data_IF_337733411951
#
_entry.id   IF_337733411951
#
_cell.length_a   1.000
_cell.length_b   1.000
_cell.length_c   1.000
_cell.angle_alpha   90.00
_cell.angle_beta   90.00
_cell.angle_gamma   90.00
#
_symmetry.space_group_name_H-M   'P 1'
#
loop_
_entity.id
_entity.type
_entity.pdbx_description
1 polymer ?
#
# COMPACT_ATOMS: atom_id res chain seq x y z
N UNK A 1 17.97 7.58 -33.24
CA UNK A 1 16.45 7.19 -33.20
C UNK A 1 16.44 5.76 -32.70
N UNK A 2 16.17 5.71 -31.51
CA UNK A 2 16.24 4.59 -30.78
C UNK A 2 14.87 3.97 -31.42
N UNK A 3 15.90 2.26 -31.84
CA UNK A 3 14.68 0.99 -32.18
C UNK A 3 13.61 0.67 -31.56
N UNK A 4 12.19 0.91 -31.34
CA UNK A 4 11.57 0.47 -30.55
C UNK A 4 11.76 -1.41 -30.61
N UNK A 5 11.91 -1.33 -31.40
CA UNK A 5 12.19 -3.52 -31.53
C UNK A 5 12.91 -3.75 -30.19
N UNK A 6 14.41 -2.99 -30.32
CA UNK A 6 15.17 -3.17 -29.36
C UNK A 6 15.06 -3.06 -27.79
N UNK A 7 13.93 -1.82 -27.68
CA UNK A 7 13.58 -1.54 -26.67
C UNK A 7 12.45 -2.54 -25.72
N UNK A 8 11.79 -3.25 -26.79
CA UNK A 8 10.86 -4.47 -26.51
C UNK A 8 11.44 -5.56 -26.01
N UNK A 9 12.61 -5.93 -27.02
CA UNK A 9 13.55 -6.99 -26.55
C UNK A 9 13.88 -6.93 -25.38
N UNK A 10 14.60 -5.30 -25.32
CA UNK A 10 15.69 -5.61 -23.73
C UNK A 10 14.78 -5.57 -22.77
N UNK A 11 12.94 -5.77 -22.66
CA UNK A 11 12.01 -5.39 -21.61
C UNK A 11 12.13 -7.07 -21.76
N UNK A 12 12.17 -7.89 -22.41
CA UNK A 12 11.40 -9.14 -22.20
C UNK A 12 12.74 -9.60 -21.97
N UNK A 13 13.76 -9.97 -22.43
CA UNK A 13 14.95 -10.13 -21.66
C UNK A 13 15.32 -10.02 -20.47
N UNK A 14 15.08 -8.69 -20.04
CA UNK A 14 14.72 -8.70 -18.60
C UNK A 14 13.76 -9.35 -17.63
N UNK A 15 12.82 -9.04 -18.24
CA UNK A 15 11.71 -10.28 -17.69
C UNK A 15 12.01 -11.29 -17.73
N UNK A 16 12.89 -12.06 -18.16
CA UNK A 16 13.69 -13.37 -18.83
C UNK A 16 14.32 -13.68 -17.50
N UNK A 17 15.13 -12.67 -17.54
CA UNK A 17 16.39 -12.62 -16.39
C UNK A 17 15.99 -12.65 -15.32
N UNK A 18 15.39 -11.78 -14.53
CA UNK A 18 14.37 -11.67 -13.63
C UNK A 18 14.03 -13.15 -13.14
N UNK A 19 13.05 -13.94 -13.98
CA UNK A 19 12.39 -14.97 -13.65
C UNK A 19 13.38 -16.24 -13.82
N UNK A 20 14.42 -16.45 -14.23
CA UNK A 20 15.61 -17.59 -14.91
C UNK A 20 16.43 -17.41 -13.07
N UNK A 21 16.37 -15.79 -12.96
CA UNK A 21 17.05 -15.65 -11.19
C UNK A 21 16.42 -15.99 -10.39
N UNK A 22 14.79 -16.10 -10.29
CA UNK A 22 14.05 -16.75 -9.35
C UNK A 22 13.95 -17.87 -9.24
N UNK A 23 14.21 -18.83 -10.21
CA UNK A 23 14.07 -20.45 -10.63
C UNK A 23 15.10 -21.29 -9.48
N UNK A 24 16.65 -20.17 -10.12
CA UNK A 24 17.79 -21.36 -9.81
C UNK A 24 18.06 -21.08 -7.99
N UNK A 25 17.33 -19.64 -7.15
CA UNK A 25 17.79 -18.84 -6.13
C UNK A 25 16.54 -19.41 -5.05
N UNK A 26 16.66 -20.10 -4.30
CA UNK A 26 15.62 -19.78 -3.16
C UNK A 26 16.23 -19.27 -1.56
N UNK A 27 15.80 -18.54 -1.68
CA UNK A 27 16.01 -17.32 -0.22
C UNK A 27 15.02 -18.64 0.75
N UNK A 28 15.92 -19.18 1.70
CA UNK A 28 15.69 -19.98 2.75
C UNK A 28 14.53 -19.04 4.21
N UNK A 29 15.34 -18.20 4.40
CA UNK A 29 14.96 -16.87 5.60
C UNK A 29 15.71 -15.77 5.21
N UNK A 30 14.77 -14.98 6.01
CA UNK A 30 14.97 -13.60 5.69
C UNK A 30 14.68 -12.98 7.34
N UNK A 31 15.64 -12.56 7.92
CA UNK A 31 15.39 -12.25 8.92
C UNK A 31 14.17 -10.77 9.48
N UNK A 32 13.10 -11.03 10.30
CA UNK A 32 11.92 -10.04 9.75
C UNK A 32 11.73 -9.16 10.47
N UNK A 33 13.29 -8.45 11.16
CA UNK A 33 13.89 -7.28 11.28
C UNK A 33 14.36 -6.55 10.28
N UNK A 34 14.88 -7.17 9.26
CA UNK A 34 15.43 -6.88 8.23
C UNK A 34 14.29 -6.69 6.98
N UNK A 35 13.52 -5.50 6.70
CA UNK A 35 12.63 -5.10 5.63
C UNK A 35 13.37 -5.59 4.46
N UNK A 36 14.54 -5.01 4.30
CA UNK A 36 15.01 -4.46 2.86
C UNK A 36 16.71 -5.88 2.46
N UNK A 37 16.58 -6.79 3.84
CA UNK A 37 17.47 -7.99 4.09
C UNK A 37 17.28 -8.58 2.52
N UNK A 38 16.02 -8.99 2.00
CA UNK A 38 15.92 -9.51 1.21
C UNK A 38 16.00 -9.16 -0.02
N UNK A 39 16.23 -7.58 -0.32
CA UNK A 39 16.92 -7.28 -1.94
C UNK A 39 18.25 -7.53 -1.95
N UNK A 40 19.37 -7.28 -0.66
CA UNK A 40 20.17 -7.47 -0.58
C UNK A 40 20.88 -8.78 -0.83
N UNK A 41 20.12 -10.13 -0.59
CA UNK A 41 20.02 -11.51 -0.88
C UNK A 41 19.94 -11.83 -2.40
N UNK A 42 19.43 -10.97 -3.20
CA UNK A 42 19.08 -11.13 -4.97
C UNK A 42 20.28 -11.15 -5.44
N UNK A 43 20.18 -12.47 -6.23
CA UNK A 43 21.21 -12.62 -7.55
C UNK A 43 21.64 -11.51 -8.24
N UNK A 44 22.50 -11.07 -8.55
CA UNK A 44 23.34 -9.54 -9.82
C UNK A 44 22.37 -9.94 -11.04
N UNK A 45 22.27 -10.92 -11.24
CA UNK A 45 21.19 -11.78 -12.55
C UNK A 45 19.75 -10.67 -12.48
N UNK A 46 19.30 -10.77 -11.34
CA UNK A 46 17.92 -10.40 -11.17
C UNK A 46 17.67 -8.60 -11.01
N UNK A 47 18.84 -8.52 -10.70
CA UNK A 47 19.02 -6.61 -11.28
C UNK A 47 19.38 -6.18 -11.99
N UNK A 48 20.39 -7.25 -13.05
CA UNK A 48 20.46 -6.74 -14.46
C UNK A 48 18.93 -6.67 -14.58
N UNK A 49 18.55 -8.05 -14.77
CA UNK A 49 17.50 -8.00 -15.69
C UNK A 49 16.39 -7.16 -15.35
N UNK A 50 16.21 -6.67 -13.80
CA UNK A 50 15.14 -5.84 -13.67
C UNK A 50 15.51 -4.00 -13.85
N UNK A 51 16.82 -3.70 -14.25
CA UNK A 51 17.11 -2.77 -14.19
C UNK A 51 16.90 -2.23 -16.29
N UNK A 52 17.17 -3.21 -16.62
CA UNK A 52 16.88 -3.55 -18.80
C UNK A 52 15.42 -3.28 -18.64
N UNK A 53 14.62 -4.15 -17.77
CA UNK A 53 13.19 -3.54 -18.13
C UNK A 53 12.58 -2.57 -17.36
N UNK A 54 13.31 -1.68 -16.23
CA UNK A 54 13.08 -0.35 -15.90
C UNK A 54 13.62 0.60 -17.02
N UNK A 55 14.71 0.44 -17.41
CA UNK A 55 15.16 1.25 -18.21
C UNK A 55 13.97 1.38 -20.12
N UNK A 56 13.46 0.45 -19.93
CA UNK A 56 12.75 -0.13 -21.05
C UNK A 56 11.46 0.53 -21.05
N UNK A 57 10.73 0.73 -19.80
CA UNK A 57 9.83 1.50 -18.95
C UNK A 57 9.77 3.17 -19.23
N UNK A 58 10.80 3.62 -18.73
CA UNK A 58 11.38 4.93 -18.89
C UNK A 58 11.53 5.24 -20.12
N UNK A 59 11.92 4.74 -21.32
CA UNK A 59 11.62 5.08 -22.37
C UNK A 59 10.44 5.01 -22.80
N UNK A 60 9.54 4.12 -22.81
CA UNK A 60 8.30 3.42 -22.66
C UNK A 60 7.30 5.01 -22.21
N UNK A 61 7.67 5.75 -21.52
CA UNK A 61 7.00 6.81 -21.19
C UNK A 61 6.68 7.89 -21.98
N UNK A 62 7.40 8.07 -23.30
CA UNK A 62 7.10 8.86 -24.31
C UNK A 62 7.21 8.56 -25.35
N UNK A 63 7.62 7.29 -25.39
CA UNK A 63 7.46 6.48 -26.97
C UNK A 63 6.00 5.06 -26.98
N UNK A 64 6.19 4.81 -25.89
CA UNK A 64 5.02 3.40 -26.43
C UNK A 64 3.57 3.83 -26.16
N UNK A 65 2.66 3.56 -27.11
CA UNK A 65 1.53 3.42 -27.64
C UNK A 65 0.80 3.21 -25.39
N UNK A 66 -0.21 3.58 -25.23
CA UNK A 66 -0.58 4.11 -23.36
C UNK A 66 -0.28 2.59 -23.30
N UNK A 67 -1.28 1.57 -24.04
CA UNK A 67 -1.17 0.32 -23.19
C UNK A 67 -0.15 -0.70 -23.01
N UNK A 68 0.68 -0.74 -24.14
CA UNK A 68 2.12 -1.15 -23.73
C UNK A 68 3.07 -0.96 -22.94
N UNK A 69 2.72 0.68 -22.50
CA UNK A 69 3.31 0.96 -21.32
C UNK A 69 2.98 0.86 -20.20
N UNK A 70 1.34 0.85 -20.05
CA UNK A 70 0.84 0.34 -19.11
C UNK A 70 1.24 -0.70 -18.56
N UNK A 71 1.00 -2.17 -19.85
CA UNK A 71 1.82 -3.29 -19.38
C UNK A 71 2.83 -3.52 -19.16
N UNK A 72 3.76 -3.11 -19.69
CA UNK A 72 5.04 -2.96 -18.79
C UNK A 72 5.40 -2.66 -17.56
N UNK A 73 4.85 -1.92 -17.49
CA UNK A 73 5.34 -0.76 -16.15
C UNK A 73 4.10 -1.92 -14.94
N UNK A 74 2.74 -2.09 -15.11
CA UNK A 74 2.26 -3.23 -14.37
C UNK A 74 3.44 -4.64 -14.11
N UNK A 75 3.64 -5.16 -15.12
CA UNK A 75 4.42 -6.48 -14.86
C UNK A 75 5.51 -6.03 -14.05
N UNK A 76 6.80 -4.83 -14.27
CA UNK A 76 7.80 -4.55 -13.39
C UNK A 76 7.12 -4.62 -12.21
N UNK A 77 6.15 -3.41 -11.77
CA UNK A 77 5.61 -3.34 -10.84
C UNK A 77 5.75 -4.37 -10.05
N UNK A 78 4.90 -5.16 -10.42
CA UNK A 78 4.54 -6.62 -10.06
C UNK A 78 5.84 -7.97 -9.51
N UNK A 79 6.88 -7.99 -10.63
CA UNK A 79 7.94 -8.31 -10.17
C UNK A 79 8.80 -7.67 -9.23
N UNK A 80 8.93 -6.18 -8.72
CA UNK A 80 9.48 -5.82 -7.77
C UNK A 80 8.64 -5.89 -6.65
N UNK A 81 6.95 -5.63 -6.22
CA UNK A 81 6.93 -5.95 -5.52
C UNK A 81 6.51 -7.84 -4.89
N UNK A 82 6.59 -8.65 -6.17
CA UNK A 82 7.00 -9.77 -5.61
C UNK A 82 7.86 -10.37 -5.61
N UNK A 83 9.22 -10.30 -5.22
CA UNK A 83 10.46 -10.61 -5.47
C UNK A 83 10.18 -11.42 -3.94
N UNK A 84 9.67 -11.49 -2.85
CA UNK A 84 9.40 -12.04 -2.34
C UNK A 84 8.21 -13.52 -2.78
N UNK A 85 7.50 -13.62 -2.81
CA UNK A 85 7.09 -14.55 -4.33
C UNK A 85 7.91 -15.34 -5.29
N UNK A 86 8.77 -14.83 -5.58
CA UNK A 86 9.59 -15.25 -6.22
C UNK A 86 10.93 -15.94 -6.04
N UNK A 87 11.23 -15.07 -4.68
CA UNK A 87 12.32 -15.73 -4.05
C UNK A 87 12.35 -16.94 -2.93
N UNK A 88 10.88 -16.37 -2.16
CA UNK A 88 10.75 -17.57 -0.74
C UNK A 88 10.16 -18.56 -1.57
N UNK A 89 9.98 -19.55 -0.55
CA UNK A 89 9.27 -20.96 -0.73
C UNK A 89 7.94 -20.27 0.18
N UNK A 90 8.28 -19.48 1.35
CA UNK A 90 6.17 -19.28 2.28
C UNK A 90 6.05 -17.97 1.89
N UNK A 91 4.68 -17.69 2.48
CA UNK A 91 4.12 -16.50 2.53
C UNK A 91 5.74 -15.17 3.26
N UNK A 92 5.32 -13.99 2.99
CA UNK A 92 6.61 -13.01 3.44
C UNK A 92 6.46 -12.64 4.89
N UNK A 93 4.95 -12.66 5.45
CA UNK A 93 4.61 -11.56 6.06
C UNK A 93 3.64 -12.56 7.18
N UNK A 94 3.92 -12.32 8.52
CA UNK A 94 3.26 -12.45 9.63
C UNK A 94 2.11 -12.79 9.91
N UNK A 95 1.26 -11.92 9.36
CA UNK A 95 0.13 -11.25 8.84
C UNK A 95 -0.72 -12.23 8.34
N UNK A 96 -0.09 -12.80 7.00
CA UNK A 96 -0.54 -14.04 5.97
C UNK A 96 -1.17 -15.05 6.54
N UNK A 97 -0.26 -15.66 7.47
CA UNK A 97 -0.43 -17.01 8.06
C UNK A 97 -1.79 -16.55 8.95
N UNK A 98 -1.76 -15.37 9.61
CA UNK A 98 -3.25 -15.28 10.49
C UNK A 98 -4.29 -15.55 9.37
N UNK A 99 -4.31 -14.94 8.10
CA UNK A 99 -5.34 -15.07 7.35
C UNK A 99 -5.46 -16.46 6.88
N UNK A 100 -4.37 -17.23 6.64
CA UNK A 100 -4.23 -18.57 6.21
C UNK A 100 -4.52 -19.73 6.75
N UNK A 101 -4.46 -19.17 8.62
CA UNK A 101 -5.35 -19.77 9.09
C UNK A 101 -6.50 -19.44 8.92
N UNK A 102 -7.54 -18.59 8.98
CA UNK A 102 -8.81 -18.61 9.11
C UNK A 102 -9.10 -18.89 7.81
N UNK A 103 -8.80 -19.02 6.50
CA UNK A 103 -9.26 -19.71 5.41
C UNK A 103 -9.50 -21.02 5.43
N UNK A 104 -8.23 -21.48 6.19
CA UNK A 104 -7.84 -23.08 6.38
C UNK A 104 -9.26 -23.62 7.30
N UNK A 105 -9.52 -23.29 7.87
CA UNK A 105 -10.68 -23.29 9.38
C UNK A 105 -12.15 -22.75 8.39
N UNK A 106 -12.12 -21.92 7.61
CA UNK A 106 -14.24 -21.36 7.05
C UNK A 106 -13.82 -22.65 5.90
N UNK A 107 -12.95 -23.10 5.24
CA UNK A 107 -12.37 -23.96 3.96
C UNK A 107 -13.25 -25.39 4.87
N UNK A 108 -12.60 -25.59 6.03
CA UNK A 108 -13.23 -26.67 6.58
C UNK A 108 -14.54 -26.73 6.92
N UNK A 109 -14.45 -26.13 8.25
CA UNK A 109 -15.72 -25.96 9.12
C UNK A 109 -17.11 -25.16 8.51
N UNK A 110 -17.08 -24.34 7.49
CA UNK A 110 -17.79 -23.25 6.64
C UNK A 110 -18.59 -23.14 7.87
N UNK A 111 -17.31 -21.97 8.98
CA UNK A 111 -17.54 -21.38 9.88
C UNK A 111 -16.28 -21.08 10.42
N UNK A 112 -16.25 -19.62 10.53
CA UNK A 112 -15.20 -18.61 11.30
C UNK A 112 -15.26 -18.69 12.87
N UNK A 113 -14.60 -19.51 13.29
CA UNK A 113 -15.20 -19.02 14.94
C UNK A 113 -14.67 -18.50 15.74
N UNK A 114 -15.25 -17.41 15.78
CA UNK A 114 -15.23 -15.59 16.70
C UNK A 114 -14.78 -15.81 18.01
N UNK A 115 -13.78 -16.19 18.59
CA UNK A 115 -13.69 -16.82 19.38
C UNK A 115 -14.29 -15.26 20.60
N UNK A 116 -14.36 -14.84 21.57
CA UNK A 116 -14.40 -13.49 22.41
C UNK A 116 -13.07 -12.87 23.19
N UNK A 117 -12.18 -14.10 23.00
CA UNK A 117 -10.74 -13.30 23.16
C UNK A 117 -9.79 -13.11 21.88
N UNK A 118 -9.67 -11.58 21.38
CA UNK A 118 -9.50 -10.70 21.14
C UNK A 118 -7.89 -11.38 19.97
N UNK A 119 -7.94 -12.86 20.08
CA UNK A 119 -6.26 -13.21 19.55
C UNK A 119 -5.99 -12.70 18.20
N UNK A 120 -7.11 -12.51 17.62
CA UNK A 120 -7.10 -12.59 15.82
C UNK A 120 -7.63 -11.58 14.84
N UNK A 121 -7.06 -10.02 14.90
CA UNK A 121 -7.47 -8.45 14.64
C UNK A 121 -8.36 -8.89 13.19
N UNK A 122 -8.15 -9.92 12.31
CA UNK A 122 -7.97 -9.89 11.06
C UNK A 122 -10.00 -10.69 11.17
N UNK A 123 -10.02 -11.70 12.07
CA UNK A 123 -12.06 -12.07 12.31
C UNK A 123 -13.16 -11.16 12.12
N UNK A 124 -12.95 -10.18 12.31
CA UNK A 124 -14.34 -9.15 11.78
C UNK A 124 -13.40 -8.52 10.57
N UNK A 125 -12.67 -9.22 9.81
CA UNK A 125 -12.93 -8.81 8.39
C UNK A 125 -13.48 -9.93 6.82
N UNK A 126 -14.28 -10.54 6.94
CA UNK A 126 -14.46 -11.84 6.10
C UNK A 126 -14.55 -11.71 4.85
N UNK A 127 -14.49 -10.30 4.11
CA UNK A 127 -14.51 -10.36 2.69
C UNK A 127 -12.56 -11.00 2.22
N UNK A 128 -11.70 -10.75 2.85
CA UNK A 128 -10.61 -11.54 2.21
C UNK A 128 -10.38 -12.55 2.44
N UNK A 129 -11.14 -13.52 3.70
CA UNK A 129 -11.21 -14.75 4.19
C UNK A 129 -11.87 -15.29 3.06
N UNK A 130 -13.32 -15.47 2.98
CA UNK A 130 -13.84 -15.39 2.19
C UNK A 130 -13.81 -15.49 0.18
N UNK A 131 -12.79 -14.59 -0.04
CA UNK A 131 -12.11 -14.41 -1.65
C UNK A 131 -11.09 -15.15 -1.67
N UNK A 132 -10.17 -15.39 -0.75
CA UNK A 132 -9.39 -16.28 -0.83
C UNK A 132 -9.73 -17.64 -0.33
N UNK A 133 -10.58 -18.22 -0.01
CA UNK A 133 -11.20 -19.48 0.61
C UNK A 133 -12.00 -19.88 -1.06
N UNK A 134 -12.58 -18.91 -1.64
CA UNK A 134 -12.96 -19.13 -2.67
C UNK A 134 -12.08 -19.57 -4.12
N UNK A 135 -10.90 -18.85 -3.72
CA UNK A 135 -9.64 -19.11 -4.75
C UNK A 135 -9.12 -19.90 -4.58
N UNK A 136 -8.54 -20.80 -3.14
CA UNK A 136 -8.25 -21.77 -2.69
C UNK A 136 -9.37 -23.19 -3.35
N UNK A 137 -10.91 -22.98 -3.45
CA UNK A 137 -11.70 -23.87 -3.95
C UNK A 137 -11.65 -24.04 -5.06
N UNK A 138 -11.52 -22.98 -6.03
CA UNK A 138 -11.42 -23.12 -7.42
C UNK A 138 -10.35 -23.29 -8.42
N UNK A 139 -9.42 -23.02 -7.59
CA UNK A 139 -7.62 -22.77 -8.32
C UNK A 139 -7.42 -24.89 -7.93
N UNK A 140 -7.70 -25.32 -6.56
CA UNK A 140 -7.46 -26.58 -6.24
C UNK A 140 -5.87 -26.51 -5.83
N UNK A 141 -5.64 -24.95 -5.48
CA UNK A 141 -3.84 -24.98 -4.74
C UNK A 141 -4.38 -24.55 -3.24
N UNK A 142 -2.80 -25.09 -2.73
CA UNK A 142 -3.03 -24.74 -1.28
C UNK A 142 -2.89 -23.05 -0.25
N UNK A 143 -3.77 -22.83 0.09
CA UNK A 143 -3.35 -21.23 0.80
C UNK A 143 -2.08 -20.94 0.95
N UNK A 144 -1.09 -21.53 1.62
CA UNK A 144 0.06 -20.72 1.10
C UNK A 144 0.63 -20.73 0.18
N UNK A 145 0.13 -21.75 -0.96
CA UNK A 145 0.67 -21.15 -2.50
C UNK A 145 -0.05 -19.82 -2.78
N UNK A 146 -1.18 -19.71 -2.56
CA UNK A 146 -2.34 -18.11 -3.19
C UNK A 146 -1.58 -17.45 -2.14
N UNK A 147 -1.26 -17.34 -0.70
CA UNK A 147 -0.62 -16.60 0.27
C UNK A 147 0.95 -16.05 -0.60
N UNK A 148 1.56 -16.73 -0.66
CA UNK A 148 3.36 -16.22 -1.25
C UNK A 148 3.10 -15.69 -3.00
N UNK A 149 1.81 -16.15 -3.71
CA UNK A 149 2.15 -15.21 -4.83
C UNK A 149 1.12 -14.23 -4.69
N UNK A 150 -0.16 -13.85 -3.87
CA UNK A 150 -0.54 -13.28 -3.37
C UNK A 150 -0.10 -11.59 -3.73
N UNK A 151 1.05 -11.53 -3.01
CA UNK A 151 1.65 -10.05 -3.39
C UNK A 151 1.86 -9.64 -4.69
N UNK A 152 2.40 -10.77 -5.68
CA UNK A 152 2.37 -10.40 -6.97
C UNK A 152 1.67 -10.14 -7.75
N UNK A 153 0.08 -10.86 -7.31
CA UNK A 153 -1.14 -10.31 -7.84
C UNK A 153 -1.54 -9.51 -8.09
N UNK A 154 -1.40 -8.85 -6.38
CA UNK A 154 -2.28 -7.87 -5.69
C UNK A 154 -1.37 -6.34 -6.17
N UNK A 155 -0.17 -6.51 -6.17
CA UNK A 155 0.62 -5.33 -6.49
C UNK A 155 0.39 -4.99 -7.85
N UNK A 156 0.21 -5.81 -8.89
CA UNK A 156 0.15 -5.86 -10.42
C UNK A 156 -1.55 -5.00 -10.35
N UNK A 157 -2.75 -5.86 -9.58
CA UNK A 157 -3.73 -4.77 -9.56
C UNK A 157 -3.74 -3.22 -8.88
N UNK A 158 -2.97 -3.37 -8.05
CA UNK A 158 -3.07 -1.65 -7.87
C UNK A 158 -2.28 -0.83 -8.25
N UNK A 159 -1.13 -1.43 -9.09
CA UNK A 159 -0.47 -0.33 -10.10
C UNK A 159 -1.60 -0.31 -11.46
N UNK A 160 -2.40 -1.36 -11.72
CA UNK A 160 -3.44 -1.02 -12.68
C UNK A 160 -4.30 -0.06 -12.65
N UNK A 161 -4.75 -0.39 -11.06
CA UNK A 161 -5.55 0.36 -10.51
C UNK A 161 -5.67 2.35 -10.50
N UNK A 162 -3.99 2.41 -9.88
CA UNK A 162 -3.77 3.60 -9.46
C UNK A 162 -3.13 4.33 -11.09
N UNK A 163 -3.05 3.69 -12.02
CA UNK A 163 -2.78 4.32 -13.13
C UNK A 163 -3.73 4.80 -13.99
N UNK A 164 -4.77 3.91 -13.71
CA UNK A 164 -6.16 4.17 -14.11
C UNK A 164 -7.15 5.56 -13.37
N UNK A 165 -7.03 5.74 -11.93
CA UNK A 165 -6.75 6.95 -11.32
C UNK A 165 -6.10 8.45 -11.60
N UNK A 166 -4.82 8.15 -12.01
CA UNK A 166 -4.05 9.31 -12.52
C UNK A 166 -4.39 9.60 -13.77
N UNK A 167 -4.49 8.50 -14.18
CA UNK A 167 -5.37 8.71 -15.92
C UNK A 167 -6.69 9.80 -15.33
N UNK A 168 -7.58 9.37 -14.74
CA UNK A 168 -8.78 10.17 -14.66
C UNK A 168 -8.61 11.26 -13.84
N UNK A 169 -7.38 11.70 -12.86
CA UNK A 169 -7.63 12.90 -12.42
C UNK A 169 -6.56 13.62 -13.41
N UNK A 170 -5.90 13.38 -14.21
CA UNK A 170 -4.79 14.34 -15.56
C UNK A 170 -5.80 14.47 -16.27
N UNK A 171 -6.97 14.85 -16.49
CA UNK A 171 -8.00 15.71 -17.10
C UNK A 171 -7.44 15.24 -18.86
N UNK A 172 -7.44 16.34 -19.72
CA UNK A 172 -7.20 16.80 -20.98
C UNK A 172 -6.06 17.28 -21.59
N UNK A 173 -5.32 18.11 -19.97
CA UNK A 173 -4.55 18.93 -20.34
C UNK A 173 -2.97 18.16 -19.71
N UNK A 174 -2.01 18.58 -20.58
CA UNK A 174 -0.72 17.95 -20.68
C UNK A 174 0.47 17.60 -19.10
N UNK A 175 -0.34 16.61 -18.47
CA UNK A 175 0.00 16.09 -16.90
C UNK A 175 0.56 14.86 -17.71
N UNK A 176 1.60 14.33 -16.99
CA UNK A 176 2.35 13.22 -17.28
C UNK A 176 2.11 12.15 -16.40
N UNK A 177 0.52 11.76 -16.47
CA UNK A 177 -0.04 10.61 -15.33
C UNK A 177 1.04 9.17 -15.78
N UNK A 178 1.74 9.01 -16.99
CA UNK A 178 2.65 7.87 -17.25
C UNK A 178 3.80 7.77 -16.09
N UNK A 179 4.65 9.17 -15.93
CA UNK A 179 5.46 9.12 -14.83
C UNK A 179 5.22 9.18 -13.71
N UNK A 180 4.12 10.35 -12.99
CA UNK A 180 3.37 10.35 -11.94
C UNK A 180 2.85 8.81 -11.76
N UNK A 181 2.67 7.77 -12.42
CA UNK A 181 1.84 6.64 -11.98
C UNK A 181 2.78 5.65 -11.51
N UNK A 182 4.29 5.87 -12.39
CA UNK A 182 5.40 5.27 -12.07
C UNK A 182 5.99 5.52 -10.97
N UNK A 183 6.10 6.79 -10.39
CA UNK A 183 6.79 7.47 -9.24
C UNK A 183 6.11 7.05 -7.97
N UNK A 184 4.81 7.02 -8.16
CA UNK A 184 3.60 7.04 -6.72
C UNK A 184 3.63 5.15 -6.60
N UNK A 185 3.58 4.43 -7.91
CA UNK A 185 3.38 3.18 -7.25
C UNK A 185 4.99 2.90 -6.33
N UNK A 186 6.32 3.32 -6.52
CA UNK A 186 7.20 3.30 -5.94
C UNK A 186 7.09 3.91 -4.75
N UNK A 187 6.23 4.98 -4.66
CA UNK A 187 6.09 5.59 -3.13
C UNK A 187 4.95 4.70 -2.26
N UNK A 188 4.36 3.88 -2.80
CA UNK A 188 3.36 2.94 -2.69
C UNK A 188 3.67 1.29 -1.59
N UNK A 189 5.08 1.11 -1.70
CA UNK A 189 6.32 -0.07 -1.39
C UNK A 189 5.76 -0.51 0.06
N UNK A 190 5.52 0.62 0.74
CA UNK A 190 4.87 0.13 2.24
C UNK A 190 3.29 0.35 2.13
N UNK A 191 3.17 -0.07 1.63
CA UNK A 191 1.73 -0.91 1.53
C UNK A 191 1.94 -2.21 1.78
N UNK A 192 0.94 -2.90 2.90
CA UNK A 192 1.07 -4.07 2.83
C UNK A 192 -0.20 -5.30 2.09
N UNK A 193 0.73 -5.39 0.94
CA UNK A 193 0.00 -5.73 -0.42
C UNK A 193 0.19 -7.89 0.13
N UNK A 194 0.85 -8.02 1.22
CA UNK A 194 0.79 -9.45 1.23
C UNK A 194 -0.85 -9.92 1.78
N UNK A 195 -0.93 -10.84 2.50
CA UNK A 195 -2.81 -11.70 2.11
C UNK A 195 -3.55 -11.07 3.44
N UNK A 196 -3.71 -9.78 3.41
CA UNK A 196 -4.59 -9.37 3.93
C UNK A 196 -5.55 -8.91 3.83
N UNK A 197 -6.32 -8.21 5.04
CA UNK A 197 -7.85 -7.36 4.24
C UNK A 197 -7.41 -5.49 3.69
N UNK A 198 -5.82 -5.37 4.25
CA UNK A 198 -5.69 -4.01 4.32
C UNK A 198 -5.57 -3.30 2.43
N UNK A 199 -4.55 -4.99 1.77
CA UNK A 199 -4.75 -5.16 1.04
C UNK A 199 -5.89 -5.11 -0.60
N UNK A 200 -7.21 -5.91 -0.15
CA UNK A 200 -8.20 -6.00 -1.10
C UNK A 200 -8.93 -4.59 -0.95
N UNK A 201 -8.69 -4.09 -0.23
CA UNK A 201 -9.70 -2.50 0.46
C UNK A 201 -9.12 -1.81 -0.63
N UNK A 202 -7.48 -2.07 -0.68
CA UNK A 202 -6.73 -0.65 -1.50
C UNK A 202 -7.57 -0.96 -2.81
N UNK A 203 -7.67 -2.13 -3.48
CA UNK A 203 -7.71 -2.17 -4.81
C UNK A 203 -9.39 -1.98 -5.20
N UNK A 204 -10.05 -2.15 -3.97
CA UNK A 204 -11.72 -1.73 -4.05
C UNK A 204 -11.87 -0.10 -4.20
N UNK A 205 -11.10 0.41 -3.28
CA UNK A 205 -10.88 2.22 -3.04
C UNK A 205 -10.61 2.48 -4.13
N UNK A 206 -9.55 2.03 -4.63
CA UNK A 206 -8.75 2.60 -6.30
C UNK A 206 -9.94 2.62 -6.95
N UNK A 207 -10.22 1.49 -7.69
CA UNK A 207 -11.61 1.33 -8.38
C UNK A 207 -13.18 2.08 -8.01
N UNK A 208 -13.25 2.42 -6.54
CA UNK A 208 -14.19 3.12 -6.36
C UNK A 208 -13.70 4.51 -7.04
N UNK A 209 -12.67 5.05 -6.59
CA UNK A 209 -12.45 6.27 -7.15
C UNK A 209 -12.25 6.61 -8.45
N UNK A 210 -11.92 5.92 -9.22
CA UNK A 210 -11.81 5.66 -10.78
C UNK A 210 -13.38 5.16 -11.41
N UNK A 211 -14.58 5.08 -10.47
CA UNK A 211 -15.73 4.55 -11.05
C UNK A 211 -16.55 5.61 -10.92
N UNK A 212 -16.08 6.75 -9.83
CA UNK A 212 -16.55 8.26 -8.94
C UNK A 212 -16.33 9.48 -10.12
N UNK A 213 -15.05 8.87 -11.11
CA UNK A 213 -14.81 10.04 -12.25
C UNK A 213 -15.36 9.58 -13.82
N UNK A 214 -16.10 8.28 -14.19
CA UNK A 214 -16.80 7.77 -15.16
C UNK A 214 -18.06 8.35 -15.39
N UNK A 215 -18.48 8.18 -16.74
CA UNK A 215 -19.97 8.63 -16.76
C UNK A 215 -21.15 7.89 -15.67
N UNK A 216 -21.80 9.27 -15.94
CA UNK A 216 -22.73 8.69 -14.32
C UNK A 216 -24.31 7.06 -15.08
N UNK A 217 -23.45 6.67 -16.31
CA UNK A 217 -24.17 5.51 -16.48
C UNK A 217 -24.09 4.81 -15.57
N UNK A 218 -25.89 3.90 -15.45
CA UNK A 218 -26.13 2.53 -14.26
C UNK A 218 -24.60 1.86 -13.71
N UNK A 219 -24.34 1.24 -15.30
CA UNK A 219 -23.07 0.24 -14.68
C UNK A 219 -22.01 1.04 -13.88
N UNK A 220 -21.43 2.03 -13.83
CA UNK A 220 -20.54 2.49 -13.38
C UNK A 220 -20.96 2.97 -11.91
N UNK A 221 -22.79 3.30 -11.36
CA UNK A 221 -23.18 3.77 -10.16
C UNK A 221 -22.56 1.95 -9.52
N UNK A 222 -23.13 0.79 -10.31
CA UNK A 222 -23.19 -0.19 -9.85
C UNK A 222 -21.91 -0.92 -9.52
N UNK A 223 -21.30 -0.64 -10.45
CA UNK A 223 -19.00 -1.11 -9.81
C UNK A 223 -19.29 0.15 -8.74
N UNK A 224 -19.13 1.61 -8.54
CA UNK A 224 -18.96 2.06 -7.08
C UNK A 224 -19.74 1.47 -6.14
N UNK A 225 -20.55 1.23 -6.32
CA UNK A 225 -21.64 1.01 -5.18
C UNK A 225 -21.24 -0.61 -4.54
N UNK A 226 -20.91 -1.79 -5.67
CA UNK A 226 -20.38 -3.19 -5.12
C UNK A 226 -18.54 -2.57 -4.37
N UNK A 227 -17.81 -1.82 -5.50
CA UNK A 227 -16.63 -1.56 -4.42
C UNK A 227 -16.38 -1.11 -3.39
N UNK A 228 -17.45 0.28 -2.52
CA UNK A 228 -17.48 0.45 -1.50
C UNK A 228 -18.13 -0.59 -0.50
N UNK A 229 -19.41 -1.56 -0.66
CA UNK A 229 -19.64 -3.00 0.01
C UNK A 229 -18.33 -3.15 0.26
N UNK A 230 -17.23 -4.20 -1.05
CA UNK A 230 -16.40 -5.00 -0.78
C UNK A 230 -15.54 -4.33 0.31
N UNK A 231 -15.21 -2.73 -0.23
CA UNK A 231 -14.34 -1.82 1.03
C UNK A 231 -14.44 -2.12 2.07
N UNK A 232 -15.84 -1.71 2.68
CA UNK A 232 -16.48 -1.51 3.85
C UNK A 232 -16.30 -3.28 4.80
N UNK A 233 -16.36 -3.92 4.14
CA UNK A 233 -17.08 -5.47 4.72
C UNK A 233 -15.48 -6.23 4.60
N UNK A 234 -14.34 -5.43 4.21
CA UNK A 234 -13.26 -5.89 4.05
C UNK A 234 -12.52 -5.38 4.70
N UNK A 235 -12.22 -3.83 4.95
CA UNK A 235 -11.25 -2.91 5.80
C UNK A 235 -11.64 -1.81 6.15
N UNK A 236 -13.07 -1.34 6.90
CA UNK A 236 -13.67 -0.27 7.59
C UNK A 236 -12.88 0.68 8.07
N UNK A 237 -11.35 0.75 8.91
CA UNK A 237 -10.65 1.92 8.59
C UNK A 237 -10.24 2.22 7.45
N UNK A 238 -9.76 1.39 6.60
CA UNK A 238 -9.71 1.98 5.01
C UNK A 238 -10.29 3.06 4.36
N UNK A 239 -11.55 2.45 4.34
CA UNK A 239 -12.89 2.97 4.10
C UNK A 239 -13.84 4.10 4.70
N UNK A 240 -13.42 4.48 5.80
CA UNK A 240 -13.57 5.71 6.97
C UNK A 240 -12.55 6.98 6.67
N UNK A 241 -11.42 6.35 5.77
CA UNK A 241 -10.43 7.15 5.65
C UNK A 241 -10.58 8.14 4.57
N UNK A 242 -10.95 6.70 3.30
CA UNK A 242 -11.00 7.90 1.50
C UNK A 242 -12.72 8.18 1.47
N UNK A 243 -13.74 7.67 2.55
CA UNK A 243 -15.10 8.40 2.79
C UNK A 243 -13.91 9.87 3.12
N UNK A 244 -13.60 9.93 4.15
CA UNK A 244 -13.49 11.32 4.40
C UNK A 244 -12.86 12.37 3.83
N UNK A 245 -11.94 11.69 3.04
CA UNK A 245 -11.27 12.57 1.59
C UNK A 245 -12.34 12.55 0.30
N UNK A 246 -13.48 12.12 0.39
CA UNK A 246 -14.55 12.24 -0.59
C UNK A 246 -15.48 13.26 -0.57
N UNK A 247 -15.71 13.67 1.18
CA UNK A 247 -16.37 13.90 2.11
C UNK A 247 -15.58 15.48 1.49
N UNK A 248 -14.44 15.48 2.09
CA UNK A 248 -13.92 16.52 2.02
C UNK A 248 -13.56 17.01 0.58
N UNK A 249 -13.51 16.42 -0.06
CA UNK A 249 -13.57 16.97 -1.75
C UNK A 249 -14.57 17.62 -2.67
N UNK A 250 -16.23 16.47 -1.52
CA UNK A 250 -17.78 17.34 -1.92
C UNK A 250 -17.67 18.77 -0.78
N UNK A 251 -17.59 18.74 0.00
CA UNK A 251 -17.61 20.22 0.91
C UNK A 251 -16.53 21.22 -0.16
N UNK A 252 -15.27 20.73 -0.54
CA UNK A 252 -14.13 21.97 -1.34
C UNK A 252 -15.05 22.00 -2.44
N UNK A 253 -15.60 21.20 -3.48
CA UNK A 253 -16.72 21.88 -4.58
C UNK A 253 -17.71 22.58 -4.20
N UNK A 254 -18.46 22.48 -3.11
CA UNK A 254 -19.15 23.49 -2.10
C UNK A 254 -19.10 24.56 -1.69
N UNK A 255 -17.39 24.90 -1.28
CA UNK A 255 -16.87 25.89 -0.72
C UNK A 255 -16.68 27.09 -2.01
N UNK A 256 -15.90 26.47 -3.01
CA UNK A 256 -15.11 27.18 -4.12
C UNK A 256 -16.58 27.29 -4.99
N UNK A 257 -16.26 28.87 -5.87
CA UNK A 257 -17.15 28.86 -6.55
C UNK A 257 -16.58 27.75 -8.22
N UNK A 258 -17.78 27.47 -8.94
CA UNK A 258 -17.45 26.77 -10.08
C UNK A 258 -16.62 27.42 -11.37
N UNK A 259 -16.46 28.59 -10.78
CA UNK A 259 -15.35 29.53 -11.84
C UNK A 259 -13.89 29.45 -11.41
N UNK A 260 -14.13 29.28 -9.86
CA UNK A 260 -12.30 29.43 -9.06
C UNK A 260 -12.08 27.63 -9.49
N UNK A 261 -12.66 26.99 -9.23
CA UNK A 261 -12.35 25.70 -9.26
C UNK A 261 -12.06 25.29 -11.02
N UNK A 262 -12.43 25.99 -11.98
CA UNK A 262 -12.17 25.76 -13.26
C UNK A 262 -10.72 26.73 -13.67
N UNK A 263 -10.67 27.87 -12.87
CA UNK A 263 -9.43 29.04 -13.51
C UNK A 263 -8.02 28.33 -12.34
N UNK A 264 -8.29 27.27 -11.16
CA UNK A 264 -7.36 27.01 -10.43
C UNK A 264 -7.73 25.37 -10.75
N UNK A 265 -7.23 24.51 -10.96
CA UNK A 265 -6.87 22.99 -11.76
C UNK A 265 -7.78 22.29 -10.42
N UNK A 266 -8.88 22.04 -10.78
CA UNK A 266 -9.67 21.43 -9.71
C UNK A 266 -8.78 19.90 -8.85
N UNK A 267 -7.94 19.57 -10.14
CA UNK A 267 -7.22 18.20 -10.14
C UNK A 267 -6.11 18.36 -9.24
N UNK A 268 -5.39 19.42 -9.28
CA UNK A 268 -4.15 19.73 -8.44
C UNK A 268 -4.66 19.85 -6.78
N UNK A 269 -6.10 20.91 -6.84
CA UNK A 269 -6.14 20.69 -5.10
C UNK A 269 -6.74 19.34 -4.57
N UNK A 270 -7.03 18.79 -5.52
CA UNK A 270 -7.75 17.17 -5.35
C UNK A 270 -6.05 16.11 -5.14
N UNK A 271 -4.99 16.38 -5.92
CA UNK A 271 -3.97 16.00 -5.78
C UNK A 271 -3.28 15.59 -4.91
N UNK A 272 -3.11 17.48 -4.33
CA UNK A 272 -2.99 17.89 -2.71
C UNK A 272 -3.11 17.18 -1.39
N UNK A 273 -4.73 17.56 -1.98
CA UNK A 273 -4.97 16.40 -0.47
C UNK A 273 -5.05 15.11 -0.12
N UNK A 274 -5.26 14.55 -1.97
CA UNK A 274 -4.82 12.99 -2.12
C UNK A 274 -3.20 12.87 -1.23
N UNK A 275 -2.40 13.86 -1.90
CA UNK A 275 -0.85 13.73 -1.12
C UNK A 275 -0.95 14.05 0.55
N UNK A 276 -1.59 15.02 1.24
CA UNK A 276 -1.28 15.43 2.94
C UNK A 276 -2.09 14.13 3.13
N UNK A 277 -3.07 13.61 2.43
CA UNK A 277 -4.23 12.76 3.55
C UNK A 277 -2.84 11.16 3.65
N UNK A 278 -2.60 10.78 1.93
CA UNK A 278 -1.48 9.77 1.86
C UNK A 278 -0.10 9.60 2.86
N UNK A 279 0.25 10.98 2.49
CA UNK A 279 1.03 11.20 4.26
C UNK A 279 0.99 11.63 5.48
N UNK A 280 -0.29 11.52 5.61
CA UNK A 280 -0.87 11.49 6.98
C UNK A 280 -0.81 9.87 7.02
N UNK A 281 -1.14 8.91 6.06
CA UNK A 281 -1.22 7.56 6.34
C UNK A 281 -0.07 6.53 6.52
N UNK A 282 0.76 7.21 5.47
CA UNK A 282 2.34 6.77 6.04
C UNK A 282 2.70 7.41 7.44
N UNK A 283 2.45 8.41 7.57
CA UNK A 283 3.15 8.64 8.99
C UNK A 283 2.31 7.87 10.52
N UNK A 284 0.73 7.89 10.06
CA UNK A 284 0.12 6.92 10.89
C UNK A 284 0.38 5.73 11.03
N UNK A 285 1.16 4.59 10.00
CA UNK A 285 1.09 3.29 9.61
C UNK A 285 2.65 3.86 11.07
N UNK A 286 3.09 4.51 10.16
CA UNK A 286 4.76 4.75 10.43
C UNK A 286 4.82 5.22 12.08
N UNK A 287 4.03 5.82 12.90
CA UNK A 287 3.91 6.34 14.20
C UNK A 287 3.01 5.16 15.09
N UNK A 288 1.97 4.11 14.43
CA UNK A 288 1.19 3.41 14.94
C UNK A 288 1.85 2.03 15.04
N UNK A 289 2.67 1.98 14.30
CA UNK A 289 3.96 0.62 14.06
C UNK A 289 5.20 0.75 15.25
N UNK A 290 5.48 1.83 15.33
CA UNK A 290 6.96 2.13 15.80
C UNK A 290 6.85 2.49 17.49
N UNK A 291 5.55 2.00 17.98
CA UNK A 291 5.22 2.00 19.64
C UNK A 291 5.87 3.36 20.46
N UNK A 292 5.51 4.45 19.24
CA UNK A 292 5.44 5.61 19.45
C UNK A 292 4.10 6.21 19.63
N UNK A 293 3.07 5.43 19.04
CA UNK A 293 1.83 5.83 19.29
C UNK A 293 1.30 5.58 20.70
N UNK A 294 1.86 4.02 20.91
CA UNK A 294 1.70 2.99 22.18
C UNK A 294 2.11 4.19 23.57
N UNK A 295 3.65 5.20 23.26
CA UNK A 295 4.28 5.91 24.24
C UNK A 295 3.16 7.15 24.24
N UNK A 296 2.35 7.48 23.12
CA UNK A 296 1.70 8.37 23.48
C UNK A 296 0.55 8.30 23.93
N UNK A 297 -0.12 7.45 23.61
CA UNK A 297 -1.33 7.08 24.19
C UNK A 297 -1.06 6.53 25.75
N UNK A 298 0.01 6.51 25.90
CA UNK A 298 0.40 5.65 27.38
C UNK A 298 0.68 7.35 28.39
N UNK A 299 1.38 7.79 27.54
CA UNK A 299 1.59 9.45 28.24
C UNK A 299 0.35 9.93 28.46
N UNK A 300 -0.80 10.19 27.31
CA UNK A 300 -1.92 10.22 27.58
C UNK A 300 -2.85 9.77 28.62
N UNK A 301 -3.04 9.09 29.18
CA UNK A 301 -3.43 8.13 29.67
C UNK A 301 -3.05 7.86 30.94
N UNK A 302 -1.35 7.90 31.22
CA UNK A 302 -1.14 9.02 32.68
C UNK A 302 -1.19 9.68 32.73
N UNK A 303 -1.60 10.85 32.11
CA UNK A 303 -2.15 11.87 32.62
C UNK A 303 -3.03 12.44 33.35
N UNK A 304 -4.49 12.16 32.30
CA UNK A 304 -5.65 11.57 33.45
C UNK A 304 -5.67 10.28 34.36
N UNK A 305 -5.31 9.86 34.85
CA UNK A 305 -4.76 8.43 36.14
C UNK A 305 -3.94 9.13 36.96
N UNK A 306 -3.26 10.45 36.55
CA UNK A 306 -2.77 11.48 37.72
C UNK A 306 -3.84 12.54 38.13
N UNK A 307 -4.80 12.48 37.60
CA UNK A 307 -5.82 13.52 38.08
C UNK A 307 -6.41 13.02 39.05
N UNK A 308 -6.76 11.46 38.15
CA UNK A 308 -7.71 11.02 39.10
C UNK A 308 -7.50 10.59 40.26
N UNK A 309 -6.55 9.61 40.77
CA UNK A 309 -5.57 9.62 41.89
C UNK A 309 -4.17 9.82 41.88
N UNK A 310 -4.30 11.33 42.65
CA UNK A 310 -3.04 11.38 43.55
C UNK A 310 -1.83 11.16 44.10
N UNK A 311 -2.05 9.60 44.64
CA UNK A 311 -0.56 8.75 44.85
C UNK A 311 -0.09 7.82 43.70
N UNK A 312 -0.11 8.08 42.39
CA UNK A 312 0.26 7.21 41.22
C UNK A 312 1.67 8.30 40.42
N UNK A 313 1.11 9.33 41.17
CA UNK A 313 2.60 10.04 40.41
C UNK A 313 3.98 9.62 41.21
N UNK A 314 4.06 9.13 42.61
CA UNK A 314 5.11 8.43 43.08
C UNK A 314 5.97 7.45 42.24
N UNK A 315 4.68 6.70 41.76
CA UNK A 315 5.43 5.41 41.14
C UNK A 315 5.91 5.45 39.66
N UNK A 316 5.51 6.61 38.80
CA UNK A 316 6.38 7.05 37.62
C UNK A 316 7.55 7.63 37.94
N UNK A 317 7.52 8.74 39.56
CA UNK A 317 9.08 8.87 39.78
C UNK A 317 10.22 7.80 39.82
N UNK A 318 9.85 7.25 40.27
CA UNK A 318 11.04 5.36 40.49
C UNK A 318 11.33 4.82 38.90
N UNK A 319 10.06 4.63 37.90
CA UNK A 319 10.79 5.14 36.47
C UNK A 319 11.59 5.57 35.57
N UNK A 320 12.22 6.52 36.02
CA UNK A 320 13.07 7.55 35.24
C UNK A 320 12.40 8.14 33.91
N UNK A 321 11.20 8.21 33.71
CA UNK A 321 9.67 9.17 32.98
C UNK A 321 10.06 10.57 33.25
N UNK A 322 10.68 10.98 32.97
CA UNK A 322 11.14 12.45 32.67
C UNK A 322 9.73 13.23 32.23
N UNK A 323 9.27 14.56 32.86
CA UNK A 323 8.50 15.00 32.16
C UNK A 323 8.02 15.28 30.72
N UNK A 324 6.86 15.41 30.08
CA UNK A 324 6.82 15.70 28.77
C UNK A 324 7.90 16.14 27.64
N UNK A 325 8.23 17.96 27.95
CA UNK A 325 9.11 18.26 27.64
C UNK A 325 10.83 17.62 27.93
N UNK A 326 11.11 16.79 28.46
CA UNK A 326 12.12 16.07 28.67
C UNK A 326 12.35 14.90 27.84
N UNK A 327 11.46 14.15 27.40
CA UNK A 327 10.78 13.21 26.81
C UNK A 327 10.60 14.14 24.81
N UNK A 328 10.43 15.32 24.93
CA UNK A 328 10.59 16.09 23.86
C UNK A 328 11.78 16.24 23.27
N UNK A 329 12.56 16.52 23.90
CA UNK A 329 14.01 17.11 23.81
C UNK A 329 14.61 16.02 23.51
N UNK A 330 14.76 14.90 23.73
CA UNK A 330 15.35 13.52 24.08
C UNK A 330 14.69 13.57 21.79
N UNK A 331 12.96 13.30 22.17
CA UNK A 331 12.72 13.18 20.78
C UNK A 331 13.17 13.78 19.40
N UNK A 332 13.76 15.46 19.51
CA UNK A 332 13.95 16.36 18.66
C UNK A 332 15.66 15.57 18.81
N UNK A 333 16.28 14.98 19.89
CA UNK A 333 17.48 14.52 19.88
C UNK A 333 17.93 13.44 18.74
N UNK A 334 16.85 12.49 19.08
CA UNK A 334 16.97 11.09 18.80
C UNK A 334 17.65 11.32 16.96
N UNK A 335 18.05 10.66 16.83
CA UNK A 335 18.70 10.17 14.89
C UNK A 335 17.74 9.81 14.68
N UNK A 336 16.31 8.95 14.60
CA UNK A 336 15.41 8.79 14.10
C UNK A 336 14.85 9.46 13.61
N UNK A 337 14.13 10.27 14.70
CA UNK A 337 12.74 11.10 14.55
C UNK A 337 12.98 12.44 13.44
N UNK A 338 14.42 13.08 13.57
CA UNK A 338 14.94 14.01 12.77
C UNK A 338 15.65 13.90 11.12
N UNK A 339 16.04 12.37 11.44
CA UNK A 339 16.42 11.96 10.26
C UNK A 339 15.63 11.19 9.24
N UNK A 340 14.16 10.66 9.70
CA UNK A 340 12.93 10.41 9.00
C UNK A 340 12.20 11.11 8.44
N UNK A 341 12.06 12.30 9.39
CA UNK A 341 11.20 13.52 8.84
C UNK A 341 12.26 14.61 7.72
N UNK A 342 13.31 14.89 8.12
CA UNK A 342 14.42 15.53 6.93
C UNK A 342 14.53 14.60 5.70
N UNK A 343 14.76 12.85 5.55
CA UNK A 343 14.83 12.06 4.73
C UNK A 343 13.76 12.10 3.98
N UNK A 344 12.05 11.97 4.51
CA UNK A 344 11.24 12.38 3.35
C UNK A 344 11.03 13.67 3.14
N UNK A 345 11.16 14.79 3.23
CA UNK A 345 11.23 16.23 2.85
C UNK A 345 12.67 16.33 2.37
N UNK A 346 13.76 15.66 1.99
CA UNK A 346 14.53 16.12 1.82
C UNK A 346 14.43 14.96 0.01
N UNK A 347 13.65 14.17 0.59
CA UNK A 347 13.36 13.70 -0.91
C UNK A 347 12.20 14.02 -1.74
N UNK A 348 11.05 15.03 -0.93
CA UNK A 348 9.85 15.70 -1.33
C UNK A 348 10.28 16.95 -2.15
N UNK A 349 12.13 17.59 -1.68
CA UNK A 349 12.29 19.26 -1.85
C UNK A 349 13.05 19.05 -2.91
N UNK A 350 14.02 17.96 -3.09
CA UNK A 350 15.01 17.61 -4.13
C UNK A 350 14.87 16.91 -5.23
N UNK A 351 13.29 16.61 -5.90
CA UNK A 351 12.81 16.28 -6.92
C UNK A 351 12.34 17.09 -7.83
#
# INVERSE_FOLDING_TARGET
>A
MINRKLISILFWLGISLCLISSVKTNILWTPLEYKIGILASLPLIFWLGYILSLLSIIYGIKFDKEIIFFLKATIVFSIFMGIPSLFLKSPYDGDSYLTIRLVNNIVKYAFVNISSTSENVYEQFPFTVLFVGMLKLILGVSTDSIGRYFLLLSSGITFLTLYGFMKALSGEENFDYKSVSLLTSFGLVWMQYHMVPQSLALFSIFILIWSIFKPKILSWRVISIIAILASVINHPPSTLFILSVLILFILLNFIFSKSYMMEHKKYTLISILFGIIWISWLSYLSFGSSGIFRLMVNIILSSFKAEEHPNYASILEGTGAKGFWENYKFFIRSYYGLTGAIRTFSFLFNA
#
